data_IF_279258052956
#
_entry.id   IF_279258052956
#
_cell.length_a   1.000
_cell.length_b   1.000
_cell.length_c   1.000
_cell.angle_alpha   90.00
_cell.angle_beta   90.00
_cell.angle_gamma   90.00
#
_symmetry.space_group_name_H-M   'P 1'
#
loop_
_entity.id
_entity.type
_entity.pdbx_description
1 polymer ?
#
# COMPACT_ATOMS: atom_id res chain seq x y z
N UNK A 1 -7.73 -10.07 -70.77
CA UNK A 1 -6.23 -10.61 -70.75
C UNK A 1 -5.15 -8.91 -70.24
N UNK A 2 -4.67 -9.49 -69.83
CA UNK A 2 -3.41 -8.81 -69.32
C UNK A 2 -3.84 -7.60 -67.94
N UNK A 3 -2.80 -7.53 -67.33
CA UNK A 3 -1.71 -8.77 -66.54
C UNK A 3 -1.30 -7.60 -65.25
N UNK A 4 -1.12 -8.13 -64.47
CA UNK A 4 0.01 -8.29 -63.29
C UNK A 4 0.75 -8.00 -64.04
N UNK A 5 0.94 -6.55 -63.06
CA UNK A 5 1.60 -5.63 -62.42
C UNK A 5 1.92 -4.67 -61.27
N UNK A 6 2.10 -4.97 -60.13
CA UNK A 6 2.51 -4.36 -58.87
C UNK A 6 2.10 -4.62 -57.71
N UNK A 7 2.56 -5.74 -57.33
CA UNK A 7 2.40 -6.86 -56.27
C UNK A 7 4.07 -6.05 -55.34
N UNK A 8 4.60 -5.08 -55.32
CA UNK A 8 5.87 -4.86 -54.84
C UNK A 8 5.73 -3.68 -54.10
N UNK A 9 5.16 -2.81 -53.20
CA UNK A 9 4.96 -2.11 -52.13
C UNK A 9 4.82 -2.54 -50.66
N UNK A 10 6.24 -3.06 -50.54
CA UNK A 10 6.19 -3.30 -49.11
C UNK A 10 5.69 -2.02 -47.94
N UNK A 11 4.47 -2.25 -46.92
CA UNK A 11 3.99 -1.96 -46.25
C UNK A 11 5.16 -2.25 -45.14
N UNK A 12 5.62 -0.89 -45.01
CA UNK A 12 6.63 -1.13 -43.80
C UNK A 12 5.58 -1.03 -42.55
N UNK A 13 5.79 -2.27 -41.64
CA UNK A 13 4.43 -2.03 -40.53
C UNK A 13 4.98 -0.83 -39.94
N UNK A 14 4.23 0.26 -39.26
CA UNK A 14 4.30 1.16 -38.81
C UNK A 14 4.28 0.55 -36.83
N UNK A 15 4.99 0.64 -36.17
CA UNK A 15 4.94 0.73 -34.74
C UNK A 15 3.83 1.61 -34.32
N UNK A 16 2.74 1.30 -33.91
CA UNK A 16 1.90 2.52 -33.23
C UNK A 16 2.69 2.11 -31.88
N UNK A 17 3.41 3.55 -31.29
CA UNK A 17 3.60 3.59 -30.24
C UNK A 17 1.55 3.58 -29.72
N UNK A 18 1.48 2.70 -28.68
CA UNK A 18 0.40 3.17 -28.03
C UNK A 18 0.63 3.61 -27.06
N UNK A 19 -0.64 4.85 -27.36
CA UNK A 19 -0.30 6.49 -26.54
C UNK A 19 -0.16 6.29 -25.55
N UNK A 20 0.59 7.31 -24.71
CA UNK A 20 0.95 7.14 -23.28
C UNK A 20 -0.03 7.22 -21.87
N UNK A 21 -0.40 5.55 -21.42
CA UNK A 21 -0.97 5.48 -20.20
C UNK A 21 -1.17 7.14 -19.41
N UNK A 22 -2.25 7.36 -19.55
CA UNK A 22 -2.18 8.81 -18.00
C UNK A 22 -2.86 8.41 -17.35
N UNK A 23 -1.30 8.63 -16.12
CA UNK A 23 -1.28 8.19 -15.13
C UNK A 23 -3.12 8.66 -14.33
N UNK A 24 -3.61 7.26 -13.54
CA UNK A 24 -4.50 8.09 -13.22
C UNK A 24 -4.66 9.32 -12.59
N UNK A 25 -5.69 10.08 -12.08
CA UNK A 25 -5.99 11.37 -11.44
C UNK A 25 -6.19 10.89 -10.34
N UNK A 26 -5.22 11.13 -9.16
CA UNK A 26 -5.08 10.61 -7.37
C UNK A 26 -5.85 11.99 -7.16
N UNK A 27 -6.83 11.55 -6.52
CA UNK A 27 -7.63 12.64 -6.02
C UNK A 27 -6.41 13.35 -4.85
N UNK A 28 -6.75 14.51 -4.57
CA UNK A 28 -6.41 15.32 -3.58
C UNK A 28 -6.92 15.01 -2.20
N UNK A 29 -6.09 15.03 -1.35
CA UNK A 29 -7.07 14.23 0.05
C UNK A 29 -7.72 15.48 0.46
N UNK A 30 -8.67 15.42 1.08
CA UNK A 30 -9.78 16.95 1.58
C UNK A 30 -8.93 17.15 2.62
N UNK A 31 -9.14 18.60 2.70
CA UNK A 31 -8.11 19.37 3.63
C UNK A 31 -8.05 19.08 5.28
N UNK A 32 -6.99 18.69 5.53
CA UNK A 32 -6.05 18.30 6.14
C UNK A 32 -7.01 18.03 8.00
N UNK A 33 -7.27 16.76 7.92
CA UNK A 33 -7.06 16.10 9.88
C UNK A 33 -5.94 15.80 9.99
N UNK A 34 -5.21 17.44 10.49
CA UNK A 34 -3.58 17.49 11.37
C UNK A 34 -3.45 16.09 12.36
N UNK A 35 -4.39 15.45 12.57
CA UNK A 35 -4.07 14.41 13.61
C UNK A 35 -2.51 13.55 12.96
N UNK A 36 -1.43 13.91 12.98
CA UNK A 36 -0.38 13.03 12.83
C UNK A 36 -0.56 11.71 13.74
N UNK A 37 -0.90 10.57 13.21
CA UNK A 37 -0.35 9.24 13.60
C UNK A 37 0.27 9.22 14.85
N UNK A 38 0.55 9.32 16.32
CA UNK A 38 1.36 9.00 17.03
C UNK A 38 1.93 7.58 17.68
N UNK A 39 2.88 7.21 17.91
CA UNK A 39 3.30 6.18 18.38
C UNK A 39 3.58 5.84 20.26
N UNK A 40 2.79 7.10 20.58
CA UNK A 40 3.09 7.00 21.66
C UNK A 40 2.45 6.36 22.62
N UNK A 41 2.66 5.87 23.93
CA UNK A 41 1.64 5.04 24.53
C UNK A 41 0.92 5.63 25.40
N UNK A 42 -0.07 5.02 25.92
CA UNK A 42 -1.37 5.47 26.94
C UNK A 42 -2.33 6.96 25.92
N UNK A 43 -2.01 6.47 24.60
CA UNK A 43 -3.18 6.83 23.72
C UNK A 43 -4.36 6.50 23.90
N UNK A 44 -5.57 7.08 23.72
CA UNK A 44 -6.69 6.33 23.47
C UNK A 44 -7.00 5.72 22.19
N UNK A 45 -7.45 4.37 21.76
CA UNK A 45 -7.46 4.23 20.31
C UNK A 45 -8.79 4.42 20.25
N UNK A 46 -9.31 4.73 19.07
CA UNK A 46 -10.17 5.78 18.70
C UNK A 46 -11.47 4.25 18.42
N UNK A 47 -13.11 4.02 18.92
CA UNK A 47 -13.69 3.36 18.23
C UNK A 47 -14.86 3.85 17.80
N UNK A 48 -14.94 3.67 16.32
CA UNK A 48 -15.59 4.37 15.14
C UNK A 48 -17.29 3.39 14.37
N UNK A 49 -17.96 4.04 14.41
CA UNK A 49 -19.16 3.21 13.70
C UNK A 49 -19.23 4.09 12.13
N UNK A 50 -19.56 3.10 11.29
CA UNK A 50 -19.83 3.68 9.85
C UNK A 50 -18.29 3.91 9.16
N UNK A 51 -18.53 4.82 8.46
CA UNK A 51 -17.32 5.15 7.09
C UNK A 51 -16.94 6.49 7.72
N UNK A 52 -15.21 6.64 8.63
CA UNK A 52 -14.68 7.92 8.71
C UNK A 52 -13.78 7.38 7.81
N UNK A 53 -12.42 8.34 7.99
CA UNK A 53 -11.28 8.69 8.23
C UNK A 53 -10.51 9.04 9.71
N UNK A 54 -9.51 8.32 9.61
CA UNK A 54 -8.85 8.22 11.33
C UNK A 54 -7.60 8.32 11.27
N UNK A 55 -6.70 8.93 12.08
CA UNK A 55 -5.14 8.78 11.82
C UNK A 55 -5.30 6.96 12.95
N UNK A 56 -4.11 6.55 12.07
CA UNK A 56 -3.93 5.43 12.71
C UNK A 56 -2.98 5.46 13.88
N UNK A 57 -3.09 4.85 14.68
CA UNK A 57 -1.47 4.67 16.02
C UNK A 57 -0.70 3.83 15.56
N UNK A 58 0.78 3.61 15.74
CA UNK A 58 1.78 2.68 15.33
C UNK A 58 2.08 1.98 16.85
N UNK A 59 1.49 0.58 16.51
CA UNK A 59 1.65 -0.56 17.75
C UNK A 59 3.54 -1.06 17.09
N UNK A 60 3.53 -1.18 16.23
CA UNK A 60 4.78 -2.29 15.64
C UNK A 60 5.88 -1.49 14.64
N UNK A 61 6.63 -1.56 14.64
CA UNK A 61 7.88 -1.06 13.19
C UNK A 61 9.01 -1.46 13.68
N UNK A 62 9.42 -2.61 12.54
CA UNK A 62 10.97 -3.28 12.39
C UNK A 62 11.48 -1.98 12.09
N UNK A 63 13.55 -2.30 12.51
CA UNK A 63 14.21 -1.64 12.10
C UNK A 63 14.14 -1.04 10.57
N UNK A 64 13.96 -0.10 9.92
CA UNK A 64 14.21 0.69 8.37
C UNK A 64 15.23 -0.29 7.75
N UNK A 65 14.89 -0.52 6.65
CA UNK A 65 15.38 -1.58 5.77
C UNK A 65 16.42 -0.51 4.79
N UNK A 66 17.27 -0.46 4.39
CA UNK A 66 17.50 0.80 3.49
C UNK A 66 18.83 -0.50 2.35
N UNK A 67 17.99 -0.08 1.43
CA UNK A 67 18.70 -0.89 0.34
C UNK A 67 19.49 -0.02 -0.96
N UNK A 68 20.68 0.11 -1.10
CA UNK A 68 21.53 0.86 -2.09
C UNK A 68 21.95 -0.03 -3.63
N UNK A 69 21.14 0.34 -4.26
CA UNK A 69 21.34 -0.31 -5.48
C UNK A 69 22.00 0.47 -6.42
N UNK A 70 23.60 -0.04 -6.46
CA UNK A 70 24.54 1.10 -7.50
C UNK A 70 24.44 0.25 -9.26
N UNK A 71 23.99 0.66 -10.32
CA UNK A 71 23.85 -0.01 -11.05
C UNK A 71 24.70 1.20 -12.70
N UNK A 72 25.81 0.57 -13.32
CA UNK A 72 26.53 1.88 -14.18
C UNK A 72 25.81 1.41 -15.34
N UNK A 73 25.41 2.52 -15.98
CA UNK A 73 24.53 2.62 -17.04
C UNK A 73 25.48 3.65 -18.18
N UNK A 74 25.88 3.14 -19.23
CA UNK A 74 26.87 3.72 -20.12
C UNK A 74 28.04 4.33 -19.57
N UNK A 75 28.18 5.29 -19.03
CA UNK A 75 29.55 5.96 -18.23
C UNK A 75 29.07 6.52 -17.37
N UNK A 76 28.29 6.20 -16.63
CA UNK A 76 27.56 6.76 -15.57
C UNK A 76 27.15 5.74 -14.48
N UNK A 77 27.62 5.94 -12.52
CA UNK A 77 27.65 5.06 -11.49
C UNK A 77 26.21 5.82 -11.05
N UNK A 78 25.20 5.38 -11.31
CA UNK A 78 23.32 6.03 -10.89
C UNK A 78 23.34 5.02 -9.48
N UNK A 79 23.20 5.34 -8.27
CA UNK A 79 23.28 4.49 -6.91
C UNK A 79 21.98 5.50 -6.57
N UNK A 80 20.92 4.12 -6.26
CA UNK A 80 19.54 4.71 -5.98
C UNK A 80 19.45 3.88 -4.05
N UNK A 81 18.76 4.95 -3.18
CA UNK A 81 19.06 4.48 -2.13
C UNK A 81 17.36 4.02 -2.05
N UNK A 82 16.55 3.08 -1.31
CA UNK A 82 15.22 2.76 -0.95
C UNK A 82 15.36 2.71 0.39
N UNK A 83 14.60 3.15 1.13
CA UNK A 83 13.92 2.69 2.41
C UNK A 83 13.07 2.77 2.60
N UNK A 84 12.81 1.24 3.34
CA UNK A 84 11.68 0.27 3.03
C UNK A 84 11.37 0.29 4.36
N UNK A 85 10.18 0.21 4.88
CA UNK A 85 9.55 0.63 6.53
C UNK A 85 7.83 -0.07 6.29
N UNK A 86 8.28 -1.28 7.06
CA UNK A 86 7.19 -1.73 7.40
C UNK A 86 6.45 -1.42 8.19
N UNK A 87 5.09 -1.27 9.02
CA UNK A 87 4.44 -0.70 10.38
C UNK A 87 3.26 -1.76 10.67
N UNK A 88 2.96 -1.69 11.78
CA UNK A 88 1.44 -1.76 12.09
C UNK A 88 0.58 -0.92 12.61
N UNK A 89 -0.41 -0.47 11.92
CA UNK A 89 -1.16 0.48 12.53
C UNK A 89 -2.97 -0.37 13.00
N UNK A 90 -2.96 0.39 14.39
CA UNK A 90 -3.68 0.03 15.18
C UNK A 90 -5.47 1.10 15.06
N UNK A 91 -6.72 0.13 14.87
CA UNK A 91 -8.33 0.86 15.14
C UNK A 91 -8.50 0.31 16.42
N UNK A 92 -9.78 0.74 17.09
CA UNK A 92 -10.20 -0.15 17.70
C UNK A 92 -11.49 -0.49 16.74
N UNK A 93 -11.71 -2.26 17.37
CA UNK A 93 -13.10 -2.81 16.54
C UNK A 93 -14.18 -2.50 17.50
N UNK A 94 -15.07 -2.56 17.07
CA UNK A 94 -16.54 -1.78 17.54
C UNK A 94 -16.76 -3.47 18.29
N UNK A 95 -17.58 -3.57 19.39
CA UNK A 95 -17.97 -4.99 20.02
C UNK A 95 -19.78 -5.03 19.31
N UNK A 96 -19.64 -5.17 18.31
CA UNK A 96 -20.73 -5.64 16.98
C UNK A 96 -20.66 -6.58 16.66
N UNK A 97 -21.79 -7.82 17.24
CA UNK A 97 -21.37 -9.19 16.33
C UNK A 97 -21.33 -9.31 15.21
N UNK A 98 -21.29 -10.27 14.23
CA UNK A 98 -21.22 -10.11 13.10
C UNK A 98 -20.76 -9.14 12.16
N UNK A 99 -20.36 -8.09 13.03
CA UNK A 99 -19.52 -6.93 12.23
C UNK A 99 -18.53 -7.00 11.03
N UNK A 100 -18.56 -6.62 9.94
CA UNK A 100 -17.31 -6.85 9.02
C UNK A 100 -16.38 -5.34 8.97
N UNK A 101 -15.24 -5.31 8.97
CA UNK A 101 -14.38 -4.00 8.35
C UNK A 101 -13.48 -4.42 7.39
N UNK A 102 -13.42 -3.36 6.29
CA UNK A 102 -12.65 -3.60 5.35
C UNK A 102 -11.82 -1.59 5.07
N UNK A 103 -10.55 -1.74 4.95
CA UNK A 103 -10.00 -0.67 4.71
C UNK A 103 -10.37 -0.09 3.17
N UNK A 104 -10.99 0.96 3.15
CA UNK A 104 -11.76 1.93 1.99
C UNK A 104 -10.28 2.73 1.26
N UNK A 105 -9.86 3.22 1.96
CA UNK A 105 -8.61 4.33 1.26
C UNK A 105 -7.95 4.29 2.40
N UNK A 106 -6.54 4.32 1.63
CA UNK A 106 -5.24 5.10 2.81
C UNK A 106 -4.52 6.07 1.88
N UNK A 107 -4.31 7.28 3.07
CA UNK A 107 -3.54 8.45 2.65
C UNK A 107 -1.82 8.12 3.22
N UNK A 108 -1.16 8.62 2.91
CA UNK A 108 0.16 9.17 2.90
C UNK A 108 0.19 10.01 3.25
N UNK A 109 1.02 10.93 3.97
CA UNK A 109 1.00 12.73 3.79
C UNK A 109 0.19 13.62 2.73
N UNK A 110 -1.04 13.37 3.19
CA UNK A 110 -2.02 13.54 2.01
C UNK A 110 -1.96 13.37 0.60
N UNK A 111 -1.14 12.23 0.79
CA UNK A 111 -1.42 11.82 -0.86
C UNK A 111 -2.08 10.17 -0.74
N UNK A 112 -3.09 10.02 -1.48
CA UNK A 112 -3.45 8.62 -1.81
C UNK A 112 -2.93 8.15 -1.97
N UNK A 113 -2.54 6.43 -0.97
CA UNK A 113 -1.71 5.16 -1.64
C UNK A 113 -2.22 3.77 -1.99
N UNK A 114 -3.86 4.34 -1.70
CA UNK A 114 -4.96 2.47 -1.63
C UNK A 114 -6.45 3.06 -1.86
N UNK A 115 -6.61 2.92 -2.96
CA UNK A 115 -8.29 2.65 -3.09
C UNK A 115 -8.83 1.92 -3.10
N UNK A 116 -9.73 0.88 -2.18
CA UNK A 116 -10.79 -0.20 -2.77
C UNK A 116 -11.47 -0.03 -3.73
N UNK A 117 -11.99 1.64 -3.74
CA UNK A 117 -13.39 1.54 -4.56
C UNK A 117 -12.92 2.03 -6.21
N UNK A 118 -11.92 2.29 -6.64
CA UNK A 118 -10.93 2.37 -7.84
C UNK A 118 -10.11 1.74 -8.66
N UNK A 119 -9.72 0.56 -7.35
CA UNK A 119 -8.88 -0.58 -7.49
C UNK A 119 -7.52 0.37 -7.71
N UNK A 120 -7.45 1.15 -6.80
CA UNK A 120 -5.67 1.82 -7.00
C UNK A 120 -5.02 1.46 -5.45
N UNK A 121 -3.52 1.08 -6.03
CA UNK A 121 -2.77 0.84 -5.24
C UNK A 121 -1.32 1.25 -5.67
N UNK A 122 -0.72 1.90 -4.83
CA UNK A 122 0.63 2.61 -5.27
C UNK A 122 2.17 1.34 -5.45
N UNK A 123 2.60 1.62 -6.39
CA UNK A 123 3.15 1.00 -6.75
C UNK A 123 4.44 0.64 -5.32
N UNK A 124 4.50 -0.68 -5.45
CA UNK A 124 5.48 -1.51 -4.00
C UNK A 124 4.73 -1.32 -2.56
N UNK A 125 3.20 -1.09 -2.83
CA UNK A 125 2.41 -0.90 -1.70
C UNK A 125 2.03 -2.66 -1.77
N UNK A 126 2.50 -3.20 -0.43
CA UNK A 126 2.01 -4.22 -0.08
C UNK A 126 1.42 -3.88 1.71
N UNK A 127 0.35 -4.48 1.76
CA UNK A 127 -0.57 -4.61 3.01
C UNK A 127 -1.69 -5.43 3.29
N UNK A 128 -1.46 -6.30 4.89
CA UNK A 128 -2.34 -6.85 5.04
C UNK A 128 -3.20 -6.55 6.02
N UNK A 129 -4.90 -6.75 5.80
CA UNK A 129 -5.76 -6.24 6.54
C UNK A 129 -6.13 -7.62 7.90
N UNK A 130 -6.26 -6.92 8.98
CA UNK A 130 -6.87 -7.84 10.31
C UNK A 130 -8.06 -7.55 11.04
N UNK A 131 -9.31 -8.53 10.81
CA UNK A 131 -10.65 -8.36 11.19
C UNK A 131 -10.29 -7.82 12.98
N UNK A 132 -9.25 -8.67 13.37
CA UNK A 132 -9.32 -8.30 14.99
C UNK A 132 -9.97 -9.75 15.92
N UNK A 133 -10.51 -10.99 14.64
CA UNK A 133 -11.24 -12.11 15.05
C UNK A 133 -10.64 -12.46 16.32
N UNK A 134 -11.37 -13.90 17.25
CA UNK A 134 -10.64 -14.26 18.08
C UNK A 134 -9.39 -15.57 17.45
N UNK A 135 -9.86 -15.90 16.00
CA UNK A 135 -9.21 -16.86 15.40
C UNK A 135 -8.39 -15.96 15.13
N UNK A 136 -7.74 -15.29 14.62
CA UNK A 136 -6.78 -14.59 14.47
C UNK A 136 -5.26 -15.16 14.81
N UNK A 137 -4.38 -15.49 14.03
CA UNK A 137 -3.37 -15.60 14.25
C UNK A 137 -2.46 -14.42 13.94
N UNK A 138 -1.00 -14.81 14.79
CA UNK A 138 0.03 -13.95 14.60
C UNK A 138 0.75 -13.64 13.20
N UNK A 139 0.86 -12.45 13.30
CA UNK A 139 1.11 -11.71 11.19
C UNK A 139 2.96 -12.70 10.73
N UNK A 140 2.93 -12.93 9.78
CA UNK A 140 3.72 -13.63 9.46
C UNK A 140 4.99 -12.66 9.29
N UNK A 141 4.40 -11.23 8.90
CA UNK A 141 5.97 -10.29 8.30
C UNK A 141 6.22 -10.15 9.77
N UNK A 142 5.48 -9.77 11.10
CA UNK A 142 6.37 -10.22 12.48
C UNK A 142 7.02 -11.08 12.66
N UNK A 143 6.62 -12.57 12.39
CA UNK A 143 7.22 -13.49 13.00
C UNK A 143 8.23 -13.67 11.84
N UNK A 144 8.52 -12.96 10.70
CA UNK A 144 10.03 -13.02 10.41
C UNK A 144 10.28 -12.54 10.66
N UNK A 145 10.38 -11.54 11.48
CA UNK A 145 11.55 -10.29 12.28
C UNK A 145 11.94 -10.68 13.76
N UNK A 146 10.36 -10.92 14.17
CA UNK A 146 10.62 -10.85 15.78
C UNK A 146 11.20 -12.49 16.48
N UNK A 147 10.78 -13.40 15.69
CA UNK A 147 10.55 -14.98 15.75
C UNK A 147 8.86 -15.08 16.44
N UNK A 148 8.64 -16.37 16.52
CA UNK A 148 7.38 -16.60 17.00
C UNK A 148 6.93 -16.34 18.42
N UNK A 149 7.56 -16.51 18.74
CA UNK A 149 7.75 -16.52 20.65
C UNK A 149 7.55 -14.85 20.58
N UNK A 150 7.92 -14.08 19.82
CA UNK A 150 8.12 -12.74 20.75
C UNK A 150 6.66 -11.82 20.08
N UNK A 151 6.24 -12.87 19.05
CA UNK A 151 5.03 -12.26 18.53
C UNK A 151 3.56 -12.15 18.56
N UNK A 152 2.84 -11.30 19.24
CA UNK A 152 1.57 -11.59 20.00
C UNK A 152 0.71 -11.57 18.63
N UNK A 153 -0.41 -12.15 19.17
CA UNK A 153 -1.54 -11.87 18.15
C UNK A 153 -2.67 -11.33 18.72
N UNK A 154 -2.53 -10.07 17.72
CA UNK A 154 -3.21 -8.97 18.30
C UNK A 154 -4.77 -8.83 17.93
N UNK A 155 -5.38 -9.92 18.76
CA UNK A 155 -7.25 -9.83 18.75
C UNK A 155 -7.93 -9.02 19.37
N UNK A 156 -8.71 -8.77 18.93
CA UNK A 156 -9.58 -7.43 19.46
C UNK A 156 -9.46 -5.86 18.79
N UNK A 157 -8.44 -6.03 17.89
CA UNK A 157 -8.08 -4.85 17.33
C UNK A 157 -8.15 -4.76 15.99
N UNK A 158 -8.66 -3.90 15.15
CA UNK A 158 -8.63 -3.67 13.72
C UNK A 158 -7.17 -3.69 13.32
N UNK A 159 -6.81 -4.24 12.74
CA UNK A 159 -4.92 -3.62 12.40
C UNK A 159 -4.50 -3.92 10.65
N UNK A 160 -3.67 -3.48 10.58
CA UNK A 160 -3.11 -2.86 9.02
C UNK A 160 -1.71 -2.98 9.20
N UNK A 161 -0.88 -4.33 8.98
CA UNK A 161 0.62 -4.41 8.61
C UNK A 161 1.11 -4.04 7.16
N UNK A 162 1.60 -3.26 6.75
CA UNK A 162 2.50 -2.74 5.99
C UNK A 162 3.70 -3.08 5.50
#
# INVERSE_FOLDING_TARGET
>A
MSGLADLRKGTVGHWVQGGTQTAPIVPEASPIQTTLPTSAYGQTIPVVWGKCRLPASYIWVPPIATVTSTHTEWWDTITTTTSEMSCRLRFARPLVSESSWTLRKLYSNGTLIYDASQGYRAKGLKFRTYDGRSTQGRDPTMVSEEGESNVSAHRGYLDIVL
#
